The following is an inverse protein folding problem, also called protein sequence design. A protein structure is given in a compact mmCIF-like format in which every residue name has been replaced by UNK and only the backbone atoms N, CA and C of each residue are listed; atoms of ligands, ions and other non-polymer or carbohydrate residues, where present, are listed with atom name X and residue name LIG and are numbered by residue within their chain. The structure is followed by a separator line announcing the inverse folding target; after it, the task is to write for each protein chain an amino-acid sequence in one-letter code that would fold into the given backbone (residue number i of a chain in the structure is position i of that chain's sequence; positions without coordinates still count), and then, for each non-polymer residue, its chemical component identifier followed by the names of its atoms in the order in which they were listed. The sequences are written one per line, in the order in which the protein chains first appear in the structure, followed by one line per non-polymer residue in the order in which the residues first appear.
data_IF_295861834968
#
_entry.id   IF_295861834968
#
_cell.length_a   1.000
_cell.length_b   1.000
_cell.length_c   1.000
_cell.angle_alpha   90.00
_cell.angle_beta   90.00
_cell.angle_gamma   90.00
#
_symmetry.space_group_name_H-M   'P 1'
#
loop_
_entity.id
_entity.type
_entity.pdbx_description
1 polymer ?
#
# COMPACT_ATOMS: atom_id res chain seq x y z
N UNK A 1 -3.10 -4.71 -7.48
CA UNK A 1 -3.51 -3.40 -6.97
C UNK A 1 -3.40 -3.25 -5.46
N UNK A 2 -3.27 -2.00 -4.93
CA UNK A 2 -2.86 -1.96 -3.73
C UNK A 2 -4.27 -1.45 -3.12
N UNK A 3 -4.59 -1.75 -1.98
CA UNK A 3 -5.95 -2.09 -1.01
C UNK A 3 -5.74 -1.24 0.33
N UNK A 4 -6.06 -0.28 0.77
CA UNK A 4 -6.28 0.00 1.93
C UNK A 4 -7.49 -0.35 2.76
N UNK A 5 -7.68 -0.53 3.75
CA UNK A 5 -9.28 -1.05 5.17
C UNK A 5 -9.11 0.55 5.51
N UNK A 6 -9.94 1.21 5.52
CA UNK A 6 -10.82 2.20 6.06
C UNK A 6 -11.97 1.86 7.11
N UNK A 7 -11.78 1.41 8.38
CA UNK A 7 -12.64 1.36 9.07
C UNK A 7 -13.26 2.04 10.29
N UNK A 8 -14.33 1.60 10.82
CA UNK A 8 -14.79 2.04 12.26
C UNK A 8 -14.53 1.33 13.63
N UNK A 9 -14.31 -0.46 13.45
CA UNK A 9 -13.95 -1.16 14.04
C UNK A 9 -11.96 -0.80 13.65
N UNK A 10 -11.58 -0.33 15.07
CA UNK A 10 -9.93 -0.09 15.38
C UNK A 10 -9.19 -0.77 16.29
N UNK A 11 -9.80 -2.01 16.43
CA UNK A 11 -9.08 -2.82 17.30
C UNK A 11 -7.88 -2.96 17.23
N UNK A 12 -6.90 -3.64 17.45
CA UNK A 12 -5.47 -3.70 17.18
C UNK A 12 -5.68 -5.77 16.63
N UNK A 13 -6.87 -6.34 16.93
CA UNK A 13 -7.36 -7.31 16.94
C UNK A 13 -7.88 -7.21 14.96
N UNK A 14 -9.06 -6.63 14.55
CA UNK A 14 -9.70 -6.38 13.69
C UNK A 14 -8.40 -5.84 12.96
N UNK A 15 -7.35 -4.77 13.16
CA UNK A 15 -6.19 -4.38 12.05
C UNK A 15 -5.24 -5.13 11.74
N UNK A 16 -4.97 -6.25 12.79
CA UNK A 16 -3.81 -7.12 12.49
C UNK A 16 -5.11 -8.23 11.45
N UNK A 17 -5.98 -8.31 11.74
CA UNK A 17 -6.69 -9.34 10.92
C UNK A 17 -7.19 -8.98 9.43
N UNK A 18 -7.23 -7.80 9.13
CA UNK A 18 -7.13 -7.01 8.12
C UNK A 18 -5.54 -6.93 7.06
N UNK A 19 -5.37 -6.89 7.76
CA UNK A 19 -3.54 -6.77 7.04
C UNK A 19 -3.15 -8.23 6.60
N UNK A 20 -3.40 -9.29 8.06
CA UNK A 20 -3.67 -10.87 7.64
C UNK A 20 -3.94 -11.57 6.28
N UNK A 21 -5.59 -10.85 5.86
CA UNK A 21 -6.23 -11.32 5.00
C UNK A 21 -5.76 -10.68 3.76
N UNK A 22 -4.06 -9.80 3.35
CA UNK A 22 -4.01 -9.50 2.35
C UNK A 22 -3.86 -8.26 1.71
N UNK A 23 -4.85 -6.83 3.15
CA UNK A 23 -4.58 -5.53 2.72
C UNK A 23 -3.17 -4.97 3.03
N UNK A 24 -2.63 -4.17 2.31
CA UNK A 24 -1.63 -3.31 2.41
C UNK A 24 -1.17 -2.39 3.51
N UNK A 25 -2.51 -2.28 3.93
CA UNK A 25 -2.95 -1.38 5.16
C UNK A 25 -4.27 -1.19 5.82
N UNK A 26 -4.67 -0.61 6.69
CA UNK A 26 -5.81 -0.82 8.02
C UNK A 26 -5.64 0.57 8.56
N UNK A 27 -6.47 1.19 8.41
CA UNK A 27 -6.97 2.61 8.94
C UNK A 27 -7.95 2.63 9.77
N UNK A 28 -7.92 2.79 10.84
CA UNK A 28 -9.48 2.89 11.51
C UNK A 28 -9.68 4.33 11.71
N UNK A 29 -11.03 4.77 12.03
CA UNK A 29 -11.54 6.03 12.12
C UNK A 29 -11.69 6.28 13.64
N UNK A 30 -11.59 7.91 13.98
CA UNK A 30 -11.39 8.76 12.94
C UNK A 30 -9.70 9.25 12.48
N UNK A 31 -9.56 9.71 11.15
CA UNK A 31 -8.16 9.29 10.82
C UNK A 31 -7.98 10.64 10.08
N UNK A 32 -6.50 11.43 10.25
CA UNK A 32 -6.14 12.14 9.12
C UNK A 32 -6.08 12.10 7.48
N UNK A 33 -6.65 12.84 7.10
CA UNK A 33 -6.98 12.98 4.75
C UNK A 33 -5.24 13.11 4.83
N UNK A 34 -4.57 14.01 5.50
CA UNK A 34 -3.41 14.77 4.69
C UNK A 34 -2.20 13.50 5.47
N UNK A 35 -2.48 12.28 6.32
CA UNK A 35 -2.28 11.27 6.63
C UNK A 35 -2.28 9.67 5.68
N UNK A 36 -3.68 10.01 5.15
CA UNK A 36 -3.68 9.05 4.51
C UNK A 36 -3.42 9.50 2.45
N UNK A 37 -3.59 10.92 2.47
CA UNK A 37 -2.55 10.98 1.14
C UNK A 37 -1.78 10.68 1.00
N UNK A 38 -0.51 10.68 2.10
CA UNK A 38 0.83 10.57 2.17
C UNK A 38 1.06 8.92 1.93
N UNK A 39 0.45 8.37 2.99
CA UNK A 39 0.42 7.14 2.51
C UNK A 39 0.04 5.90 1.25
N UNK A 40 -0.81 7.05 0.77
CA UNK A 40 -1.92 5.88 -0.76
C UNK A 40 0.14 6.85 -1.77
N UNK A 41 0.26 8.07 -1.74
CA UNK A 41 1.36 8.12 -2.58
C UNK A 41 2.53 7.30 -2.09
N UNK A 42 2.60 7.23 -1.34
CA UNK A 42 4.50 6.20 -0.66
C UNK A 42 4.32 4.58 -1.22
N UNK A 43 2.54 4.12 -1.32
CA UNK A 43 2.41 3.17 -2.09
C UNK A 43 2.65 3.16 -2.98
N UNK A 44 1.98 3.75 -4.32
CA UNK A 44 2.24 4.17 -5.75
C UNK A 44 3.53 4.90 -6.25
N UNK A 45 4.31 5.78 -5.12
CA UNK A 45 5.36 5.82 -5.39
C UNK A 45 6.60 4.04 -5.38
N UNK A 46 6.12 3.50 -4.60
CA UNK A 46 6.95 2.13 -4.66
C UNK A 46 6.68 1.43 -5.53
N UNK A 47 5.18 1.13 -5.98
CA UNK A 47 5.11 0.29 -7.30
C UNK A 47 5.89 1.01 -8.62
N UNK A 48 5.69 2.22 -8.57
CA UNK A 48 6.51 2.67 -10.10
C UNK A 48 7.69 2.44 -9.86
N UNK A 49 8.18 2.73 -8.85
CA UNK A 49 9.78 1.91 -8.33
C UNK A 49 10.41 0.55 -8.76
N UNK A 50 9.42 -0.20 -8.61
CA UNK A 50 9.91 -1.68 -8.79
C UNK A 50 8.99 -1.77 -9.96
N UNK A 51 8.22 -1.39 -10.70
CA UNK A 51 7.64 -1.43 -12.46
C UNK A 51 8.93 -1.06 -13.28
N UNK A 52 9.41 0.50 -12.98
CA UNK A 52 10.76 1.03 -13.78
C UNK A 52 11.73 0.13 -13.55
N UNK A 53 12.20 -0.45 -12.27
CA UNK A 53 13.68 -1.37 -12.43
C UNK A 53 13.29 -2.57 -12.83
N UNK A 54 12.24 -3.45 -13.66
CA UNK A 54 11.92 -4.24 -14.36
C UNK A 54 11.92 -3.90 -15.95
N UNK A 55 11.07 -3.15 -16.21
CA UNK A 55 11.95 -1.87 -17.43
C UNK A 55 13.06 -1.70 -17.88
N UNK A 56 14.12 -1.49 -17.07
CA UNK A 56 15.35 -1.19 -17.45
C UNK A 56 16.14 -2.15 -17.88
N UNK A 57 15.73 -3.60 -16.89
CA UNK A 57 16.92 -4.59 -16.62
C UNK A 57 16.18 -5.65 -17.85
N UNK A 58 15.00 -5.72 -18.15
CA UNK A 58 14.64 -6.99 -19.51
C UNK A 58 15.34 -6.47 -20.33
N UNK A 59 15.35 -4.96 -20.48
CA UNK A 59 16.13 -4.71 -21.82
C UNK A 59 17.70 -4.65 -22.11
N UNK A 60 18.70 -5.04 -21.01
CA UNK A 60 19.58 -5.51 -20.66
C UNK A 60 20.10 -7.03 -21.25
N UNK A 61 18.74 -7.76 -20.94
CA UNK A 61 18.93 -9.37 -21.06
C UNK A 61 18.46 -9.81 -22.59
N UNK A 62 18.24 -8.72 -23.56
CA UNK A 62 17.80 -9.48 -25.04
C UNK A 62 18.50 -9.06 -26.08
N UNK A 63 19.96 -8.28 -26.05
CA UNK A 63 21.13 -7.92 -26.51
C UNK A 63 22.21 -8.94 -26.66
#
# INVERSE_FOLDING_TARGET
MPVILLSAKSSLGDQTSGIKLGADDYIGKPFSIALLKGKICNILKSKERIIHFYQNNINVGTA
#
